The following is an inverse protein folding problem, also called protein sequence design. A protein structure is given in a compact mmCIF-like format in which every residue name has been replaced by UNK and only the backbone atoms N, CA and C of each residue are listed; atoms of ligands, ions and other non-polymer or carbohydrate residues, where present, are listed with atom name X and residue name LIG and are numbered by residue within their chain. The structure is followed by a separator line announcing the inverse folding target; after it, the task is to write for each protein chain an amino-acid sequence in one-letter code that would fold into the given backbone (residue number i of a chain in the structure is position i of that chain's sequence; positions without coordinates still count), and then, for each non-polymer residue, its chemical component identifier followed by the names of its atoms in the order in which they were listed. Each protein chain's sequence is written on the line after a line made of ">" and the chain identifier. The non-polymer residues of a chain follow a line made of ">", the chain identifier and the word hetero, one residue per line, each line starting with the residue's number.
data_IF_901232598275
#
_entry.id   IF_901232598275
#
_cell.length_a   1.000
_cell.length_b   1.000
_cell.length_c   1.000
_cell.angle_alpha   90.00
_cell.angle_beta   90.00
_cell.angle_gamma   90.00
#
_symmetry.space_group_name_H-M   'P 1'
#
loop_
_entity.id
_entity.type
_entity.pdbx_description
1 polymer ?
#
# COMPACT_ATOMS: atom_id res chain seq x y z
N UNK A 1 -14.62 -25.91 8.84
CA UNK A 1 -14.98 -25.22 9.79
C UNK A 1 -13.75 -25.10 10.80
N UNK A 2 -13.32 -23.66 10.48
CA UNK A 2 -11.96 -23.07 10.83
C UNK A 2 -12.25 -21.73 11.77
N UNK A 3 -11.92 -21.74 12.90
CA UNK A 3 -12.57 -20.96 13.81
C UNK A 3 -11.76 -19.67 14.38
N UNK A 4 -12.84 -18.54 14.67
CA UNK A 4 -12.03 -17.34 15.02
C UNK A 4 -10.31 -17.27 15.33
N UNK A 5 -10.04 -16.41 14.62
CA UNK A 5 -8.51 -16.01 14.70
C UNK A 5 -8.35 -15.24 16.62
N UNK A 6 -7.88 -15.60 17.84
CA UNK A 6 -8.11 -14.32 19.00
C UNK A 6 -7.38 -13.47 18.75
N UNK A 7 -7.65 -12.38 19.07
CA UNK A 7 -7.00 -10.96 19.09
C UNK A 7 -5.78 -11.10 20.32
N UNK A 8 -5.11 -11.87 20.18
CA UNK A 8 -3.56 -12.00 21.55
C UNK A 8 -2.40 -11.61 20.81
N UNK A 9 -2.41 -10.17 20.96
CA UNK A 9 -1.04 -9.95 20.83
C UNK A 9 0.02 -9.87 21.53
N UNK A 10 1.00 -11.33 21.21
CA UNK A 10 1.83 -11.80 22.59
C UNK A 10 3.19 -11.14 21.68
N UNK A 11 3.49 -10.21 23.10
CA UNK A 11 4.77 -8.79 22.55
C UNK A 11 5.68 -9.66 22.84
N UNK A 12 6.58 -11.09 22.14
CA UNK A 12 7.63 -11.53 22.00
C UNK A 12 8.43 -11.66 20.54
N UNK A 13 8.00 -11.03 19.27
CA UNK A 13 8.55 -11.11 17.78
C UNK A 13 9.05 -9.21 17.90
N UNK A 14 9.90 -9.12 17.78
CA UNK A 14 10.36 -7.33 17.14
C UNK A 14 10.93 -7.57 15.69
N UNK A 15 10.00 -7.84 14.50
CA UNK A 15 10.05 -7.85 13.74
C UNK A 15 9.06 -8.24 12.40
N UNK A 16 8.07 -8.01 11.91
CA UNK A 16 7.22 -8.05 11.45
C UNK A 16 6.19 -7.38 11.31
N UNK A 17 5.80 -6.46 11.58
CA UNK A 17 4.42 -5.20 11.50
C UNK A 17 3.81 -5.44 10.02
N UNK A 18 3.32 -6.67 9.25
CA UNK A 18 2.70 -6.85 8.25
C UNK A 18 0.98 -6.07 8.46
N UNK A 19 0.87 -5.38 7.13
CA UNK A 19 -0.67 -4.35 7.09
C UNK A 19 -1.68 -4.73 7.88
N UNK A 20 -2.22 -3.99 8.95
CA UNK A 20 -2.87 -3.92 9.42
C UNK A 20 -4.19 -3.45 8.87
N UNK A 21 -5.15 -4.69 8.47
CA UNK A 21 -6.75 -4.24 7.89
C UNK A 21 -7.43 -4.97 9.55
N UNK A 22 -7.91 -3.42 10.18
CA UNK A 22 -8.67 -3.88 10.73
C UNK A 22 -10.35 -3.75 10.54
N UNK A 23 -10.16 -5.07 10.14
CA UNK A 23 -11.63 -5.41 9.45
C UNK A 23 -12.43 -6.59 10.50
N UNK A 24 -13.19 -6.33 11.21
CA UNK A 24 -14.01 -7.25 12.24
C UNK A 24 -15.24 -7.88 11.16
N UNK A 25 -15.28 -7.38 9.98
CA UNK A 25 -16.58 -7.46 9.44
C UNK A 25 -16.95 -9.02 9.01
N UNK A 26 -17.94 -9.17 9.09
CA UNK A 26 -18.30 -10.69 9.08
C UNK A 26 -19.14 -10.56 7.45
N UNK A 27 -18.36 -10.65 6.72
CA UNK A 27 -18.32 -10.24 5.38
C UNK A 27 -18.49 -11.50 4.65
N UNK A 28 -19.91 -11.36 3.80
CA UNK A 28 -19.52 -12.75 3.08
C UNK A 28 -18.54 -12.87 1.73
N UNK A 29 -17.67 -13.96 1.82
CA UNK A 29 -16.79 -14.13 0.86
C UNK A 29 -17.51 -14.12 -0.84
N UNK A 30 -18.83 -14.44 -0.49
CA UNK A 30 -19.38 -13.99 -1.69
C UNK A 30 -20.07 -12.69 -2.16
N UNK A 31 -19.58 -11.93 -1.35
CA UNK A 31 -20.05 -10.11 -1.78
C UNK A 31 -18.48 -9.58 -2.24
N UNK A 32 -19.05 -9.82 -3.57
CA UNK A 32 -17.67 -9.26 -4.37
C UNK A 32 -17.59 -8.08 -4.55
N UNK A 33 -18.71 -7.27 -4.03
CA UNK A 33 -18.44 -5.71 -3.56
C UNK A 33 -17.45 -5.43 -3.25
N UNK A 34 -17.95 -5.89 -1.83
CA UNK A 34 -16.84 -5.76 -0.64
C UNK A 34 -15.42 -6.62 -0.60
N UNK A 35 -15.08 -7.58 -1.39
CA UNK A 35 -14.03 -7.82 -2.10
C UNK A 35 -13.69 -6.71 -2.66
N UNK A 36 -14.20 -6.09 -3.68
CA UNK A 36 -13.25 -5.56 -4.29
C UNK A 36 -12.53 -4.29 -3.39
N UNK A 37 -13.70 -3.86 -2.53
CA UNK A 37 -12.96 -2.45 -1.60
C UNK A 37 -12.43 -2.85 -0.50
N UNK A 38 -11.97 -4.00 -0.32
CA UNK A 38 -11.05 -4.91 0.40
C UNK A 38 -9.40 -5.21 -0.30
N UNK A 39 -9.85 -5.40 -1.32
CA UNK A 39 -8.61 -5.57 -2.38
C UNK A 39 -7.90 -3.88 -2.67
N UNK A 40 -9.22 -2.77 -2.97
CA UNK A 40 -8.36 -1.78 -2.91
C UNK A 40 -7.49 -1.30 -1.79
N UNK A 41 -8.39 -1.64 -0.72
CA UNK A 41 -7.55 -1.50 0.92
C UNK A 41 -6.19 -2.03 0.53
N UNK A 42 -6.39 -2.96 0.73
CA UNK A 42 -5.21 -3.93 0.49
C UNK A 42 -3.81 -3.62 -0.86
N UNK A 43 -4.36 -3.42 -2.19
CA UNK A 43 -3.20 -2.87 -3.06
C UNK A 43 -2.84 -0.89 -2.03
N UNK A 44 -4.10 -0.14 -1.62
CA UNK A 44 -3.52 0.70 -1.73
C UNK A 44 -2.60 0.95 -0.25
N UNK A 45 -2.39 0.10 0.81
CA UNK A 45 -1.49 -0.13 1.85
C UNK A 45 -0.26 -0.76 1.33
N UNK A 46 -0.15 -1.50 0.16
CA UNK A 46 1.10 -2.37 -0.07
C UNK A 46 1.92 -1.21 -0.52
N UNK A 47 3.59 -2.31 -0.51
CA UNK A 47 5.10 -1.37 -0.87
C UNK A 47 5.44 0.11 0.43
N UNK A 48 4.89 -0.21 1.40
CA UNK A 48 5.41 0.40 3.16
C UNK A 48 4.59 2.11 2.75
N UNK A 49 5.99 2.82 2.77
CA UNK A 49 5.44 4.19 3.01
C UNK A 49 4.67 4.74 1.74
N UNK A 50 4.89 4.49 0.07
CA UNK A 50 4.48 4.71 -1.04
C UNK A 50 3.29 5.23 -0.87
N UNK A 51 2.38 5.03 -0.22
CA UNK A 51 1.21 5.42 -0.13
C UNK A 51 1.33 7.32 0.93
N UNK A 52 1.97 7.26 1.34
CA UNK A 52 2.55 8.56 2.36
C UNK A 52 4.00 9.07 1.87
N UNK A 53 4.31 9.14 0.93
CA UNK A 53 5.06 9.86 -0.02
C UNK A 53 6.60 9.43 0.01
N UNK A 54 6.70 8.11 0.26
CA UNK A 54 7.97 7.24 0.38
C UNK A 54 8.80 7.50 -1.31
N UNK A 55 7.64 7.21 -2.25
CA UNK A 55 8.58 7.05 -3.22
C UNK A 55 7.95 8.21 -4.48
N UNK A 56 6.98 9.17 -3.58
CA UNK A 56 6.49 10.24 -4.12
C UNK A 56 7.57 11.51 -4.67
N UNK A 57 8.64 11.13 -3.87
CA UNK A 57 9.46 12.55 -3.70
C UNK A 57 10.35 12.69 -5.45
N UNK A 58 9.84 13.66 -5.80
CA UNK A 58 10.31 14.21 -6.84
C UNK A 58 11.57 15.49 -6.94
N UNK A 59 13.29 15.65 -6.82
CA UNK A 59 13.71 16.77 -6.70
C UNK A 59 13.24 18.27 -7.46
N UNK A 60 13.37 19.06 -7.44
CA UNK A 60 12.95 20.16 -7.79
C UNK A 60 11.67 20.65 -8.29
N UNK A 61 10.28 19.56 -8.31
CA UNK A 61 9.45 19.60 -8.42
C UNK A 61 8.73 20.26 -7.34
N UNK A 62 7.96 21.44 -7.44
CA UNK A 62 7.78 21.94 -6.48
C UNK A 62 6.44 21.28 -5.63
N UNK A 63 5.70 20.09 -5.92
CA UNK A 63 4.39 19.27 -5.09
C UNK A 63 5.23 18.40 -4.58
N UNK A 64 6.24 17.99 -5.15
CA UNK A 64 7.11 16.76 -4.81
C UNK A 64 8.97 16.96 -4.06
N UNK A 65 9.02 17.90 -3.92
CA UNK A 65 10.31 18.21 -3.28
C UNK A 65 10.18 17.94 -1.58
N UNK A 66 10.38 16.88 -1.09
CA UNK A 66 10.39 16.54 -0.04
C UNK A 66 11.89 16.03 0.53
N UNK A 67 12.28 16.67 0.98
CA UNK A 67 13.72 16.86 1.62
C UNK A 67 14.11 15.63 2.36
N UNK A 68 15.61 15.25 2.21
CA UNK A 68 16.10 13.97 2.59
C UNK A 68 15.61 14.02 4.17
N UNK A 69 16.27 14.67 5.38
CA UNK A 69 15.22 14.41 6.29
C UNK A 69 13.98 14.36 6.77
N UNK A 70 13.12 14.79 6.17
CA UNK A 70 12.03 14.20 6.10
C UNK A 70 11.75 12.64 5.39
N UNK A 71 12.15 12.69 4.60
CA UNK A 71 12.19 10.61 4.03
C UNK A 71 12.35 9.72 5.46
N UNK A 72 13.17 10.38 6.63
CA UNK A 72 13.34 9.14 7.66
C UNK A 72 12.51 9.73 8.57
N UNK A 73 11.29 10.35 8.40
CA UNK A 73 10.16 10.50 9.47
C UNK A 73 8.55 9.83 8.56
N UNK A 74 8.89 9.31 7.10
CA UNK A 74 7.90 8.50 6.95
C UNK A 74 6.43 7.90 7.98
N UNK A 75 5.52 7.99 8.03
CA UNK A 75 4.61 7.38 8.67
C UNK A 75 3.91 5.75 7.32
N UNK A 76 4.00 4.99 8.48
CA UNK A 76 3.35 3.76 7.63
C UNK A 76 1.67 4.25 7.54
N UNK A 77 0.88 3.70 6.31
CA UNK A 77 -0.51 4.16 6.00
C UNK A 77 -1.35 3.29 6.80
N UNK A 78 -2.21 3.17 7.22
CA UNK A 78 -3.26 2.12 7.97
C UNK A 78 -4.62 2.41 7.13
N UNK A 79 -5.72 2.20 6.95
CA UNK A 79 -6.89 2.10 6.44
C UNK A 79 -7.80 1.55 7.61
N UNK A 80 -9.46 2.63 7.93
CA UNK A 80 -10.18 2.32 7.95
C UNK A 80 -11.21 2.07 7.20
N UNK A 81 -12.36 0.78 7.13
CA UNK A 81 -12.85 0.03 6.82
C UNK A 81 -14.26 0.07 7.26
N UNK A 82 -15.35 0.51 6.92
CA UNK A 82 -16.36 0.85 7.12
C UNK A 82 -17.44 -0.60 7.36
N UNK A 83 -18.48 -0.94 8.01
CA UNK A 83 -19.01 -2.13 7.46
C UNK A 83 -19.58 -2.27 6.22
N UNK A 84 -20.48 -0.77 5.60
CA UNK A 84 -21.07 -0.66 4.08
C UNK A 84 -19.38 -0.67 3.52
N UNK A 85 -18.57 -0.71 3.57
CA UNK A 85 -17.49 -1.28 2.52
C UNK A 85 -16.82 -0.01 2.36
N UNK A 86 -16.95 1.18 2.64
CA UNK A 86 -16.30 2.20 2.58
C UNK A 86 -14.93 2.47 3.05
N UNK A 87 -14.00 2.78 2.06
CA UNK A 87 -12.36 2.64 2.22
C UNK A 87 -12.01 4.25 2.70
N UNK A 88 -11.22 4.22 3.71
CA UNK A 88 -10.17 5.44 4.36
C UNK A 88 -8.80 5.14 4.69
N UNK A 89 -8.42 5.60 3.83
CA UNK A 89 -6.69 5.57 3.86
C UNK A 89 -6.87 6.67 4.79
N UNK A 90 -5.22 6.29 5.80
CA UNK A 90 -4.89 7.25 6.73
C UNK A 90 -3.63 7.00 6.84
N UNK A 91 -3.11 8.15 7.62
CA UNK A 91 -1.93 8.09 8.45
C UNK A 91 -1.83 8.43 9.96
N UNK A 92 -1.11 8.46 11.02
CA UNK A 92 -0.83 8.97 12.61
C UNK A 92 -1.17 10.40 11.93
N UNK A 93 -2.02 10.96 12.86
CA UNK A 93 -2.29 12.54 12.69
C UNK A 93 -0.70 12.75 13.44
N UNK A 94 0.02 14.07 12.78
CA UNK A 94 0.89 14.88 13.05
C UNK A 94 2.38 13.89 13.04
N UNK A 95 2.31 12.74 12.68
CA UNK A 95 3.90 12.32 12.28
C UNK A 95 3.93 12.62 10.74
N UNK A 96 5.43 12.47 10.24
CA UNK A 96 5.84 13.28 8.75
C UNK A 96 4.87 11.93 7.54
N UNK A 97 5.83 12.41 6.56
CA UNK A 97 4.79 11.62 4.97
C UNK A 97 3.96 13.01 4.98
N UNK A 98 3.46 12.73 3.47
CA UNK A 98 2.45 13.34 2.68
C UNK A 98 1.45 12.32 2.38
N UNK A 99 0.27 12.36 2.55
CA UNK A 99 -0.86 12.09 2.10
C UNK A 99 -2.04 12.62 1.71
N UNK A 100 -2.31 12.70 0.66
CA UNK A 100 -2.63 13.72 -0.48
C UNK A 100 -3.22 12.65 -1.78
N UNK A 101 -4.43 13.52 -2.83
CA UNK A 101 -4.82 12.71 -4.07
C UNK A 101 -3.61 12.23 -4.58
N UNK A 102 -2.07 12.93 -4.86
CA UNK A 102 -1.64 12.33 -5.95
C UNK A 102 -0.57 11.39 -4.96
N UNK A 103 -0.86 11.17 -4.26
CA UNK A 103 0.67 9.88 -3.36
C UNK A 103 -0.40 8.83 -3.53
N UNK A 104 -2.09 8.72 -3.30
CA UNK A 104 -2.94 7.51 -3.67
C UNK A 104 -3.14 7.39 -5.51
N UNK A 105 -3.47 8.38 -5.97
CA UNK A 105 -3.23 8.03 -7.27
C UNK A 105 -1.91 7.44 -7.77
N UNK A 106 -0.54 7.76 -7.05
CA UNK A 106 0.40 7.15 -7.49
C UNK A 106 0.71 5.33 -6.77
N UNK A 107 0.15 5.18 -6.00
CA UNK A 107 -0.13 4.14 -5.13
C UNK A 107 -0.96 3.05 -5.74
N UNK A 108 -1.91 3.90 -6.50
CA UNK A 108 -3.41 3.16 -6.75
C UNK A 108 -2.71 2.77 -8.46
N UNK A 109 -1.97 3.13 -9.01
CA UNK A 109 -1.36 2.95 -10.42
C UNK A 109 0.01 1.95 -10.50
N UNK A 110 0.59 1.76 -9.46
CA UNK A 110 1.55 1.07 -9.15
C UNK A 110 1.68 -0.66 -8.90
N UNK A 111 2.25 -0.98 -10.25
CA UNK A 111 2.00 -2.56 -10.87
C UNK A 111 1.03 -3.14 -10.90
N UNK A 112 -0.21 -1.98 -11.35
CA UNK A 112 -1.30 -2.22 -12.59
C UNK A 112 -0.79 -2.43 -13.99
N UNK A 113 -1.71 -3.32 -14.55
CA UNK A 113 -1.33 -3.64 -15.59
C UNK A 113 -2.62 -3.35 -16.74
N UNK A 114 -3.98 -3.67 -16.07
CA UNK A 114 -5.19 -3.41 -17.10
C UNK A 114 -6.16 -3.11 -15.50
N UNK A 115 -6.30 -1.54 -15.72
CA UNK A 115 -6.98 -1.09 -14.64
C UNK A 115 -8.62 -1.78 -14.61
N UNK A 116 -9.05 -2.23 -15.72
CA UNK A 116 -10.45 -2.73 -16.02
C UNK A 116 -10.40 -4.02 -15.38
N UNK A 117 -9.33 -4.82 -15.32
CA UNK A 117 -9.21 -6.05 -14.74
C UNK A 117 -7.97 -6.52 -14.35
N UNK A 118 -7.80 -5.32 -12.68
CA UNK A 118 -6.57 -5.87 -12.22
C UNK A 118 -7.03 -6.98 -11.45
N UNK A 119 -6.48 -8.42 -11.40
CA UNK A 119 -6.49 -9.76 -10.92
C UNK A 119 -6.12 -9.73 -10.05
N UNK A 120 -6.94 -9.88 -8.83
CA UNK A 120 -5.86 -10.41 -7.06
C UNK A 120 -6.73 -11.89 -7.22
N UNK A 121 -5.97 -12.69 -5.79
CA UNK A 121 -6.58 -14.30 -5.70
C UNK A 121 -8.08 -14.37 -5.39
N UNK A 122 -8.72 -13.10 -5.00
CA UNK A 122 -9.68 -13.81 -4.55
C UNK A 122 -10.86 -12.85 -5.65
N UNK A 123 -10.65 -11.82 -6.23
CA UNK A 123 -11.51 -10.93 -7.22
C UNK A 123 -10.98 -10.21 -8.15
N UNK A 124 -11.16 -10.09 -9.14
CA UNK A 124 -10.88 -9.21 -10.57
C UNK A 124 -11.47 -7.94 -10.20
N UNK A 125 -10.76 -6.89 -9.72
CA UNK A 125 -11.50 -5.27 -9.66
C UNK A 125 -10.94 -4.48 -11.11
N UNK A 126 -11.76 -3.62 -10.92
CA UNK A 126 -11.91 -2.17 -11.77
C UNK A 126 -11.05 -1.42 -11.24
N UNK A 127 -10.62 -0.85 -11.27
CA UNK A 127 -10.57 0.47 -10.81
C UNK A 127 -10.45 1.87 -11.57
N UNK A 128 -11.39 1.82 -12.36
CA UNK A 128 -11.77 2.85 -13.44
C UNK A 128 -11.98 3.89 -13.02
N UNK A 129 -12.77 3.62 -12.08
CA UNK A 129 -13.83 4.52 -11.38
C UNK A 129 -13.51 4.97 -10.25
N UNK A 130 -12.12 4.47 -9.53
CA UNK A 130 -11.77 5.15 -7.99
C UNK A 130 -10.97 6.23 -8.01
N UNK A 131 -12.05 6.91 -7.30
CA UNK A 131 -11.55 8.27 -7.35
C UNK A 131 -11.48 8.74 -5.73
N UNK A 132 -10.49 9.56 -5.29
CA UNK A 132 -9.97 9.91 -3.69
C UNK A 132 -10.48 11.37 -3.50
N UNK A 133 -10.95 11.58 -2.27
CA UNK A 133 -11.15 12.44 -1.96
C UNK A 133 -10.59 13.19 -0.08
N UNK A 134 -10.32 13.96 -0.48
CA UNK A 134 -9.11 14.66 0.92
C UNK A 134 -10.24 14.99 2.06
N UNK A 135 -10.08 14.13 3.08
CA UNK A 135 -10.82 14.37 4.22
C UNK A 135 -9.87 15.60 5.34
N UNK A 136 -8.96 15.07 5.52
CA UNK A 136 -7.52 15.83 5.95
C UNK A 136 -6.54 15.57 5.76
N UNK A 137 -5.30 16.32 6.78
CA UNK A 137 -3.73 15.85 5.87
C UNK A 137 -3.42 14.78 6.44
N UNK A 138 -4.61 13.87 7.10
CA UNK A 138 -3.93 12.65 7.45
C UNK A 138 -5.35 11.24 7.09
N UNK A 139 -6.15 11.83 6.60
CA UNK A 139 -7.18 10.86 5.88
C UNK A 139 -7.68 11.02 4.33
N UNK A 140 -7.89 10.15 3.60
CA UNK A 140 -8.16 10.18 2.12
C UNK A 140 -9.47 9.18 2.07
N UNK A 141 -10.47 9.46 1.53
CA UNK A 141 -11.56 8.70 1.38
C UNK A 141 -11.71 7.94 0.36
N UNK A 142 -11.65 6.71 -0.37
CA UNK A 142 -11.76 6.09 -1.77
C UNK A 142 -13.02 5.07 -2.22
N UNK A 143 -12.96 5.74 -3.05
CA UNK A 143 -14.25 5.00 -3.61
C UNK A 143 -14.60 4.62 -5.04
N UNK A 144 -15.14 3.54 -5.69
CA UNK A 144 -15.35 3.29 -6.66
C UNK A 144 -14.92 2.08 -7.16
N UNK A 145 -14.03 1.43 -6.69
CA UNK A 145 -13.74 0.03 -7.15
C UNK A 145 -15.03 -0.80 -6.89
N UNK A 146 -14.72 -1.96 -8.23
CA UNK A 146 -15.87 -2.83 -8.38
C UNK A 146 -15.35 -4.13 -8.72
N UNK A 147 -16.28 -4.75 -9.04
CA UNK A 147 -15.54 -6.07 -9.46
C UNK A 147 -15.37 -5.98 -11.21
N UNK A 148 -14.29 -6.71 -11.66
CA UNK A 148 -14.42 -6.49 -13.46
C UNK A 148 -15.84 -7.73 -13.98
N UNK A 149 -15.92 -7.36 -14.94
CA UNK A 149 -17.30 -8.12 -15.80
C UNK A 149 -17.29 -9.64 -16.07
N UNK A 150 -15.16 -10.12 -15.87
CA UNK A 150 -14.84 -11.25 -15.36
C UNK A 150 -14.66 -10.89 -13.85
N UNK A 151 -14.90 -11.76 -13.13
CA UNK A 151 -15.22 -11.08 -11.40
C UNK A 151 -14.19 -11.79 -10.67
N UNK A 152 -13.34 -13.07 -11.51
CA UNK A 152 -13.19 -14.09 -10.18
C UNK A 152 -11.91 -14.94 -10.88
N UNK A 153 -10.97 -14.96 -10.69
CA UNK A 153 -9.78 -15.62 -11.64
C UNK A 153 -9.89 -16.98 -11.97
N UNK A 154 -9.72 -17.91 -13.42
CA UNK A 154 -10.21 -18.72 -13.59
C UNK A 154 -8.64 -19.60 -13.06
N UNK A 155 -7.37 -18.94 -12.94
CA UNK A 155 -6.42 -19.50 -12.33
C UNK A 155 -5.83 -18.83 -11.26
N UNK A 156 -5.12 -19.17 -10.12
CA UNK A 156 -4.84 -19.11 -8.89
C UNK A 156 -3.07 -18.89 -9.29
N UNK A 157 -2.21 -18.42 -8.57
CA UNK A 157 -0.91 -18.47 -8.78
C UNK A 157 -0.69 -18.95 -6.87
N UNK A 158 0.07 -19.95 -7.10
CA UNK A 158 0.52 -20.52 -6.17
C UNK A 158 1.84 -20.34 -6.05
N UNK A 159 2.75 -19.55 -4.69
CA UNK A 159 4.13 -19.84 -4.61
C UNK A 159 4.22 -20.43 -3.60
N UNK A 160 5.10 -21.71 -3.76
CA UNK A 160 5.24 -22.99 -2.24
C UNK A 160 6.61 -22.61 -2.41
N UNK A 161 7.14 -22.24 -1.17
CA UNK A 161 8.63 -21.81 -0.67
C UNK A 161 9.12 -23.28 -0.46
N UNK A 162 10.28 -23.02 -1.00
CA UNK A 162 11.23 -24.77 -0.67
C UNK A 162 12.44 -24.25 -0.30
N UNK A 163 12.79 -24.98 0.90
CA UNK A 163 13.96 -24.98 1.78
C UNK A 163 14.96 -24.67 0.58
N UNK A 164 16.11 -23.99 0.27
CA UNK A 164 16.94 -24.25 -1.05
C UNK A 164 18.00 -23.42 0.04
N UNK A 165 17.99 -22.91 0.88
CA UNK A 165 19.20 -21.45 1.48
C UNK A 165 18.92 -20.29 1.11
N UNK A 166 20.33 -19.51 1.54
CA UNK A 166 19.48 -18.01 1.95
C UNK A 166 20.42 -17.37 0.12
N UNK A 167 19.84 -16.85 -0.67
CA UNK A 167 20.57 -15.56 -1.77
C UNK A 167 20.13 -14.08 -1.36
N UNK A 168 20.81 -13.28 -1.33
CA UNK A 168 20.25 -11.78 -1.15
C UNK A 168 21.24 -10.95 -2.26
N UNK A 169 20.30 -10.13 -3.06
CA UNK A 169 20.87 -9.24 -3.74
C UNK A 169 19.56 -7.73 -3.68
N UNK A 170 20.07 -6.77 -3.90
CA UNK A 170 19.50 -5.80 -4.09
C UNK A 170 20.01 -4.69 -5.18
N UNK A 171 19.31 -4.25 -5.83
CA UNK A 171 19.96 -2.87 -6.89
C UNK A 171 18.66 -1.72 -7.04
N UNK A 172 18.14 -0.57 -6.72
CA UNK A 172 17.48 0.52 -7.24
C UNK A 172 18.84 1.03 -8.50
N UNK A 173 17.57 0.95 -9.52
CA UNK A 173 18.05 1.76 -10.73
C UNK A 173 17.04 3.12 -10.84
N UNK A 174 17.94 4.05 -11.02
CA UNK A 174 17.01 5.26 -11.39
C UNK A 174 17.24 5.64 -12.78
N UNK A 175 16.22 6.41 -13.24
CA UNK A 175 16.47 6.82 -14.78
C UNK A 175 15.73 8.36 -14.52
N UNK A 176 15.52 8.97 -15.85
CA UNK A 176 14.53 10.18 -16.43
C UNK A 176 15.22 11.45 -15.34
N UNK A 177 14.58 13.03 -15.55
CA UNK A 177 15.16 14.02 -14.98
C UNK A 177 16.09 13.85 -13.75
N UNK A 178 16.70 14.39 -13.01
CA UNK A 178 16.97 14.67 -11.68
C UNK A 178 17.10 13.30 -10.91
N UNK A 179 17.59 12.02 -11.69
CA UNK A 179 17.42 10.67 -11.38
C UNK A 179 18.88 10.58 -10.50
N UNK A 180 19.76 10.81 -10.39
CA UNK A 180 21.14 11.45 -9.56
C UNK A 180 20.52 11.60 -8.53
N UNK A 181 19.87 12.85 -8.32
CA UNK A 181 19.26 13.17 -6.51
C UNK A 181 18.73 12.11 -6.07
N UNK A 182 17.60 11.26 -6.96
CA UNK A 182 16.67 10.27 -6.11
C UNK A 182 17.61 9.51 -5.95
N UNK A 183 18.31 9.06 -6.36
CA UNK A 183 19.01 7.85 -6.16
C UNK A 183 20.29 8.36 -4.95
N UNK A 184 20.60 9.74 -4.73
CA UNK A 184 21.63 10.01 -3.82
C UNK A 184 20.44 10.11 -2.57
N UNK A 185 18.82 10.30 -2.49
CA UNK A 185 18.25 10.52 -1.16
C UNK A 185 18.04 8.88 -0.91
N UNK A 186 17.92 7.54 -1.63
CA UNK A 186 18.00 6.22 -1.83
C UNK A 186 19.51 5.85 -0.72
N UNK A 187 20.41 6.54 -1.39
CA UNK A 187 21.73 6.08 -0.78
C UNK A 187 21.44 6.88 0.90
N UNK A 188 21.28 7.73 0.98
CA UNK A 188 20.96 8.67 2.21
C UNK A 188 20.00 7.55 2.87
N UNK A 189 19.22 7.32 2.76
CA UNK A 189 17.86 6.47 3.24
C UNK A 189 18.73 4.98 3.88
N UNK A 190 19.34 4.43 2.87
CA UNK A 190 20.35 3.23 3.37
C UNK A 190 21.31 3.10 3.73
N UNK A 191 21.65 4.56 3.87
CA UNK A 191 22.86 4.96 4.65
C UNK A 191 22.80 5.34 6.28
N UNK A 192 21.46 6.03 6.53
CA UNK A 192 21.58 6.29 8.05
C UNK A 192 20.78 5.29 9.14
N UNK A 193 20.51 4.13 8.14
CA UNK A 193 20.41 2.73 8.92
C UNK A 193 19.22 2.94 10.27
N UNK A 194 18.37 3.81 10.18
CA UNK A 194 17.21 3.75 10.52
C UNK A 194 16.18 3.26 10.09
N UNK A 195 16.23 3.65 8.38
CA UNK A 195 15.40 3.20 7.55
C UNK A 195 14.87 1.90 7.21
N UNK A 196 15.92 0.84 7.38
CA UNK A 196 15.48 -0.94 7.26
C UNK A 196 14.57 -1.36 7.87
N UNK A 197 13.38 -1.02 8.30
CA UNK A 197 12.15 -1.54 8.31
C UNK A 197 10.98 -1.77 7.51
N UNK A 198 11.83 -2.34 6.27
CA UNK A 198 10.71 -2.10 4.85
C UNK A 198 10.98 -3.89 4.68
N UNK A 199 9.56 -4.76 4.66
CA UNK A 199 9.30 -5.74 4.91
C UNK A 199 9.91 -7.24 5.11
#
# INVERSE_FOLDING_TARGET
>A
MFGKVPAKCDNNFPGCRCFLILSTNDWNWDDLQHLAQGSLAGHLLECGCQLTGGYFMHPGDKYRDISFPQLLDLSLPYVEISFDGNVCVAKAEGSGGVLSVSTCAEQLLYEVGDPGAYVTPDVIIDIRDVSFHLMSSSKVLCIGAKPSAASVPDKLLRLVPKDCGWKGWGEISYGGSECVKRAQAAEFLIMDGRSISWC
#
